data_IF_597419474351
#
_entry.id   IF_597419474351
#
_cell.length_a   1.000
_cell.length_b   1.000
_cell.length_c   1.000
_cell.angle_alpha   90.00
_cell.angle_beta   90.00
_cell.angle_gamma   90.00
#
_symmetry.space_group_name_H-M   'P 1'
#
loop_
_entity.id
_entity.type
_entity.pdbx_description
1 polymer ?
#
# COMPACT_ATOMS: atom_id res chain seq x y z
N UNK A 1 5.62 -32.57 -31.77
CA UNK A 1 5.13 -31.72 -31.27
C UNK A 1 4.49 -30.62 -31.63
N UNK A 2 3.27 -30.24 -30.64
CA UNK A 2 2.34 -29.61 -31.34
C UNK A 2 2.77 -27.83 -30.28
N UNK A 3 2.50 -27.24 -31.03
CA UNK A 3 3.43 -25.33 -30.47
C UNK A 3 2.42 -25.09 -29.89
N UNK A 4 1.58 -24.97 -28.78
CA UNK A 4 0.85 -23.73 -28.78
C UNK A 4 1.33 -22.42 -28.61
N UNK A 5 0.61 -21.68 -29.66
CA UNK A 5 0.74 -20.41 -30.24
C UNK A 5 0.20 -19.70 -28.91
N UNK A 6 1.17 -18.95 -28.09
CA UNK A 6 0.52 -17.60 -27.27
C UNK A 6 0.11 -16.82 -28.17
N UNK A 7 -0.92 -16.25 -27.76
CA UNK A 7 -1.56 -15.04 -28.78
C UNK A 7 -1.61 -13.87 -27.14
N UNK A 8 -0.99 -12.71 -27.83
CA UNK A 8 -1.23 -11.28 -26.63
C UNK A 8 -1.67 -10.57 -27.49
N UNK A 9 -2.49 -10.31 -26.35
CA UNK A 9 -3.68 -9.16 -26.96
C UNK A 9 -3.23 -7.93 -25.65
N UNK A 10 -3.81 -6.72 -25.93
CA UNK A 10 -4.07 -5.47 -25.26
C UNK A 10 -5.08 -5.46 -24.24
N UNK A 11 -4.61 -5.72 -22.38
CA UNK A 11 -5.39 -5.60 -21.91
C UNK A 11 -6.85 -4.69 -21.79
N UNK A 12 -7.75 -4.89 -21.99
CA UNK A 12 -9.70 -4.04 -22.51
C UNK A 12 -10.00 -4.39 -21.34
N UNK A 13 -9.68 -4.80 -20.17
CA UNK A 13 -10.80 -5.31 -18.82
C UNK A 13 -11.59 -6.61 -19.23
N UNK A 14 -12.10 -6.87 -20.44
CA UNK A 14 -13.01 -7.90 -20.33
C UNK A 14 -11.89 -9.37 -20.69
N UNK A 15 -10.90 -9.48 -20.14
CA UNK A 15 -10.18 -10.28 -20.17
C UNK A 15 -10.34 -10.81 -18.38
N UNK A 16 -11.07 -12.45 -18.07
CA UNK A 16 -10.58 -12.84 -16.93
C UNK A 16 -9.39 -13.13 -16.55
N UNK A 17 -8.53 -12.36 -15.54
CA UNK A 17 -7.26 -12.58 -15.44
C UNK A 17 -7.05 -13.66 -14.44
N UNK A 18 -8.47 -14.32 -13.93
CA UNK A 18 -8.23 -14.84 -12.90
C UNK A 18 -8.82 -16.65 -13.31
N UNK A 19 -9.20 -16.92 -14.73
CA UNK A 19 -9.56 -18.21 -14.97
C UNK A 19 -8.69 -18.98 -13.99
N UNK A 20 -9.23 -20.24 -13.62
CA UNK A 20 -8.58 -21.51 -13.22
C UNK A 20 -7.89 -21.25 -11.72
N UNK A 21 -7.53 -20.24 -11.37
CA UNK A 21 -6.51 -20.27 -10.45
C UNK A 21 -6.68 -19.83 -8.85
N UNK A 22 -7.75 -19.99 -8.26
CA UNK A 22 -8.49 -20.61 -7.44
C UNK A 22 -8.29 -21.55 -7.35
N UNK A 23 -8.63 -22.91 -7.93
CA UNK A 23 -8.44 -24.28 -7.88
C UNK A 23 -6.86 -24.53 -7.82
N UNK A 24 -5.48 -24.08 -8.76
CA UNK A 24 -4.62 -24.27 -8.37
C UNK A 24 -3.84 -23.38 -7.37
N UNK A 25 -4.21 -22.67 -6.88
CA UNK A 25 -3.60 -21.86 -5.80
C UNK A 25 -4.61 -22.74 -4.08
N UNK A 26 -5.58 -23.48 -4.70
CA UNK A 26 -6.06 -24.45 -3.30
C UNK A 26 -5.19 -25.34 -3.45
N UNK A 27 -4.54 -25.72 -4.62
CA UNK A 27 -4.16 -27.29 -5.05
C UNK A 27 -2.65 -27.13 -4.73
N UNK A 28 -2.18 -25.69 -4.29
CA UNK A 28 -0.38 -25.51 -3.50
C UNK A 28 -0.64 -25.54 -2.19
N UNK A 29 -2.28 -24.95 -1.70
CA UNK A 29 -2.50 -25.42 -0.43
C UNK A 29 -2.49 -26.40 0.01
N UNK A 30 -2.90 -27.62 -0.97
CA UNK A 30 -2.94 -28.85 -0.14
C UNK A 30 -1.50 -29.45 -0.32
N UNK A 31 -0.35 -28.69 -0.62
CA UNK A 31 1.03 -29.83 -0.78
C UNK A 31 1.14 -28.97 0.67
N UNK A 32 0.97 -28.08 0.93
CA UNK A 32 1.53 -27.49 2.77
C UNK A 32 0.73 -28.36 4.04
N UNK A 33 -1.23 -28.54 3.52
CA UNK A 33 -1.66 -29.63 4.06
C UNK A 33 -1.03 -30.77 4.15
N UNK A 34 -0.30 -31.57 3.57
CA UNK A 34 0.06 -33.01 3.29
C UNK A 34 1.44 -33.28 4.45
N UNK A 35 1.87 -31.58 4.82
CA UNK A 35 3.19 -31.67 5.44
C UNK A 35 2.71 -32.01 6.94
N UNK A 36 1.37 -31.94 7.49
CA UNK A 36 0.72 -31.86 8.68
C UNK A 36 0.16 -30.60 8.91
N UNK A 37 -0.14 -29.85 8.54
CA UNK A 37 -0.55 -28.28 8.60
C UNK A 37 -2.23 -28.08 8.60
N UNK A 38 -2.81 -27.54 9.59
CA UNK A 38 -4.02 -26.46 9.54
C UNK A 38 -4.17 -26.17 8.05
N UNK A 39 -5.25 -25.75 7.23
CA UNK A 39 -5.71 -24.91 6.03
C UNK A 39 -5.54 -23.91 6.90
N UNK A 40 -5.46 -23.08 7.80
CA UNK A 40 -5.72 -21.84 7.98
C UNK A 40 -4.15 -21.06 8.29
N UNK A 41 -3.11 -22.15 8.79
CA UNK A 41 -2.12 -21.96 8.79
C UNK A 41 -1.53 -21.84 7.29
N UNK A 42 -1.98 -22.83 6.56
CA UNK A 42 -1.19 -23.10 4.92
C UNK A 42 -1.37 -21.60 4.39
N UNK A 43 -2.70 -21.41 4.37
CA UNK A 43 -3.59 -20.13 4.05
C UNK A 43 -2.73 -18.97 4.63
N UNK A 44 -2.61 -18.60 5.70
CA UNK A 44 -1.77 -17.61 6.15
C UNK A 44 -0.43 -17.46 5.46
N UNK A 45 0.84 -18.46 5.83
CA UNK A 45 1.86 -18.99 5.10
C UNK A 45 1.85 -18.69 3.59
N UNK A 46 1.33 -18.68 3.09
CA UNK A 46 0.85 -18.55 1.21
C UNK A 46 0.58 -17.05 1.23
N UNK A 47 -0.15 -16.53 2.19
CA UNK A 47 -0.23 -14.83 2.23
C UNK A 47 0.80 -14.06 2.88
N UNK A 48 1.77 -14.78 3.62
CA UNK A 48 2.79 -13.81 4.54
C UNK A 48 3.66 -13.91 2.86
N UNK A 49 4.25 -15.11 2.55
CA UNK A 49 5.49 -15.06 1.71
C UNK A 49 5.27 -15.12 -0.01
N UNK A 50 3.63 -15.15 -0.17
CA UNK A 50 3.46 -14.76 -1.39
C UNK A 50 3.62 -16.13 -2.31
N UNK A 51 3.75 -16.18 -3.63
CA UNK A 51 3.03 -17.03 -4.72
C UNK A 51 4.14 -16.61 -6.18
N UNK A 52 4.16 -17.54 -7.03
CA UNK A 52 4.70 -17.95 -8.23
C UNK A 52 3.21 -18.00 -9.06
N UNK A 53 2.86 -17.12 -10.26
CA UNK A 53 1.91 -17.52 -10.68
C UNK A 53 2.47 -18.57 -12.02
N UNK A 54 1.67 -18.99 -13.00
CA UNK A 54 1.62 -20.18 -13.78
C UNK A 54 2.90 -19.89 -14.68
N UNK A 55 2.89 -17.96 -15.09
CA UNK A 55 3.91 -17.92 -15.61
C UNK A 55 5.54 -17.99 -14.99
N UNK A 56 5.94 -17.82 -14.08
CA UNK A 56 6.99 -18.01 -13.48
C UNK A 56 7.01 -16.82 -12.55
N UNK A 57 6.25 -15.54 -12.66
CA UNK A 57 6.10 -14.55 -12.12
C UNK A 57 5.81 -14.44 -10.76
N UNK A 58 6.72 -14.01 -9.67
CA UNK A 58 7.41 -14.25 -7.95
C UNK A 58 5.87 -13.04 -7.65
N UNK A 59 4.63 -13.49 -7.35
CA UNK A 59 4.11 -12.16 -7.02
C UNK A 59 4.45 -11.92 -5.46
N UNK A 60 4.49 -10.95 -4.67
CA UNK A 60 4.96 -10.78 -3.37
C UNK A 60 3.68 -11.62 -2.18
N UNK A 61 4.34 -11.34 -1.18
CA UNK A 61 3.15 -11.97 0.29
C UNK A 61 3.59 -10.59 1.05
N UNK A 62 1.88 -10.50 1.88
CA UNK A 62 1.96 -9.76 2.24
C UNK A 62 3.00 -9.21 3.65
N UNK A 63 3.84 -9.79 3.76
CA UNK A 63 5.22 -10.00 4.37
C UNK A 63 6.48 -8.74 3.55
N UNK A 64 6.66 -9.28 2.56
CA UNK A 64 7.13 -8.85 2.02
C UNK A 64 6.72 -7.15 1.64
N UNK A 65 5.43 -7.19 0.93
CA UNK A 65 5.25 -5.68 0.59
C UNK A 65 4.66 -4.82 2.14
N UNK A 66 4.65 -5.08 3.43
CA UNK A 66 4.85 -4.70 4.94
C UNK A 66 6.08 -4.00 5.52
N UNK A 67 7.43 -5.09 4.80
CA UNK A 67 9.02 -5.00 5.12
C UNK A 67 9.23 -3.52 4.00
N UNK A 68 8.55 -3.68 2.74
CA UNK A 68 9.20 -2.44 1.31
C UNK A 68 8.47 -1.48 2.30
N UNK A 69 6.66 -1.22 3.01
CA UNK A 69 6.22 -0.16 3.03
C UNK A 69 6.99 0.18 4.06
N UNK A 70 7.68 0.09 5.79
CA UNK A 70 8.34 -0.20 6.46
C UNK A 70 9.78 0.52 6.12
N UNK A 71 10.05 0.37 4.88
CA UNK A 71 11.81 0.21 4.84
C UNK A 71 11.39 1.66 4.07
N UNK A 72 10.49 2.22 3.35
CA UNK A 72 9.69 3.13 2.68
C UNK A 72 9.73 4.16 3.66
N UNK A 73 8.91 4.12 4.54
CA UNK A 73 9.14 4.66 5.58
C UNK A 73 9.95 5.42 6.62
N UNK A 74 10.59 4.05 6.84
CA UNK A 74 12.33 4.43 7.66
C UNK A 74 13.04 4.98 6.40
N UNK A 75 13.27 5.37 5.23
CA UNK A 75 13.79 5.83 4.43
C UNK A 75 13.45 7.67 4.72
N UNK A 76 12.16 7.83 4.89
CA UNK A 76 11.86 9.33 5.12
C UNK A 76 12.45 9.85 5.91
N UNK A 77 12.25 9.07 7.09
CA UNK A 77 12.54 9.29 8.29
C UNK A 77 14.11 9.51 8.21
N UNK A 78 14.84 8.60 7.93
CA UNK A 78 16.75 9.21 8.18
C UNK A 78 16.72 10.32 7.23
N UNK A 79 16.23 11.00 6.29
CA UNK A 79 16.33 11.44 4.77
C UNK A 79 16.04 12.96 5.58
N UNK A 80 14.73 13.08 6.22
CA UNK A 80 14.11 14.77 6.52
C UNK A 80 14.30 14.65 7.88
N UNK A 81 14.09 16.30 8.10
CA UNK A 81 14.09 16.59 9.40
C UNK A 81 12.89 17.58 9.41
N UNK A 82 12.41 17.87 10.32
CA UNK A 82 10.73 19.01 10.67
C UNK A 82 11.66 20.07 11.88
N UNK A 83 13.14 20.46 12.50
CA UNK A 83 13.37 21.26 13.38
C UNK A 83 13.41 23.02 12.23
N UNK A 84 13.33 23.01 11.40
CA UNK A 84 12.99 23.98 10.81
C UNK A 84 12.05 24.10 9.36
N UNK A 85 10.83 23.87 9.84
CA UNK A 85 10.03 24.13 8.50
C UNK A 85 9.71 25.58 8.29
N UNK A 86 9.89 26.75 9.12
CA UNK A 86 9.26 28.04 9.30
C UNK A 86 10.35 28.67 8.07
N UNK A 87 11.71 28.23 7.75
CA UNK A 87 13.37 28.50 7.52
C UNK A 87 12.92 29.52 5.78
N UNK A 88 12.52 29.24 5.21
CA UNK A 88 11.75 30.23 3.62
C UNK A 88 11.23 30.91 4.63
N UNK A 89 10.30 31.23 5.14
CA UNK A 89 9.41 31.86 5.62
C UNK A 89 10.05 33.03 6.58
N UNK A 90 10.79 32.85 7.35
CA UNK A 90 11.50 33.68 8.18
C UNK A 90 12.55 34.22 7.60
N UNK A 91 13.19 33.55 6.44
CA UNK A 91 14.27 34.49 5.53
C UNK A 91 13.21 35.44 4.46
N UNK A 92 12.05 34.95 4.14
CA UNK A 92 10.92 36.29 3.42
C UNK A 92 10.76 36.89 4.27
N UNK A 93 10.29 37.15 5.01
CA UNK A 93 10.48 38.36 6.56
C UNK A 93 11.27 38.87 6.27
N UNK A 94 12.58 38.32 6.75
CA UNK A 94 13.83 39.39 6.73
C UNK A 94 14.30 40.08 5.28
N UNK A 95 13.71 39.56 4.67
CA UNK A 95 13.86 40.66 3.22
C UNK A 95 12.99 41.60 2.82
N UNK A 96 11.92 41.55 4.08
CA UNK A 96 10.54 42.23 3.91
C UNK A 96 10.63 43.20 5.13
N UNK A 97 11.58 43.21 6.04
CA UNK A 97 12.25 43.82 7.02
C UNK A 97 13.53 44.64 6.52
N UNK A 98 14.40 43.88 5.89
CA UNK A 98 15.54 45.07 5.93
C UNK A 98 14.67 45.76 4.31
N UNK A 99 13.96 45.48 3.32
CA UNK A 99 13.47 46.44 2.52
C UNK A 99 12.42 47.71 3.09
N UNK A 100 12.09 47.63 4.56
CA UNK A 100 11.27 48.45 5.16
C UNK A 100 12.15 49.49 5.84
N UNK A 101 13.62 48.98 6.40
CA UNK A 101 14.07 49.47 6.99
C UNK A 101 15.08 50.12 6.00
N UNK A 102 15.12 49.76 5.04
CA UNK A 102 16.26 50.68 3.79
C UNK A 102 15.17 51.83 3.43
N UNK A 103 13.73 51.70 2.74
CA UNK A 103 12.94 52.49 2.42
C UNK A 103 12.82 53.67 3.83
N UNK A 104 12.57 53.36 4.72
CA UNK A 104 12.65 53.95 6.12
C UNK A 104 13.96 55.26 5.63
N UNK A 105 15.24 54.74 5.47
CA UNK A 105 16.27 55.35 5.71
C UNK A 105 16.17 56.25 4.30
N UNK A 106 15.69 56.15 3.31
CA UNK A 106 15.77 56.23 2.07
C UNK A 106 14.86 57.57 2.42
N UNK A 107 13.35 57.57 2.31
CA UNK A 107 12.70 58.59 3.03
C UNK A 107 13.32 59.75 3.52
N UNK A 108 13.68 59.42 4.69
CA UNK A 108 14.70 59.96 5.95
C UNK A 108 15.52 61.70 4.59
N UNK A 109 16.45 60.65 4.05
CA UNK A 109 17.10 61.17 3.26
C UNK A 109 16.75 62.45 1.73
N UNK A 110 15.48 62.06 1.45
CA UNK A 110 14.92 62.31 0.92
C UNK A 110 13.85 63.65 0.81
N UNK A 111 14.19 63.50 2.43
CA UNK A 111 12.90 64.58 2.70
C UNK A 111 13.16 66.40 2.89
N UNK A 112 12.65 66.92 2.54
CA UNK A 112 12.61 68.14 2.81
C UNK A 112 13.26 68.95 4.28
N UNK A 113 14.38 69.85 4.50
CA UNK A 113 14.72 70.05 5.60
C UNK A 113 13.81 70.38 6.98
N UNK A 114 12.74 71.25 6.41
CA UNK A 114 11.07 71.22 7.23
C UNK A 114 10.52 70.30 7.54
N UNK A 115 10.76 69.03 6.79
CA UNK A 115 10.02 68.17 7.27
C UNK A 115 10.99 66.76 8.01
N UNK A 116 12.39 66.71 8.09
CA UNK A 116 13.34 66.03 8.50
C UNK A 116 13.37 65.75 9.75
N UNK A 117 12.97 66.97 10.64
CA UNK A 117 12.75 66.78 12.33
C UNK A 117 11.56 66.29 12.81
N UNK A 118 10.51 66.10 12.07
CA UNK A 118 9.46 65.42 12.70
C UNK A 118 9.45 64.19 11.91
N UNK A 119 9.77 63.95 10.78
CA UNK A 119 10.00 62.19 9.94
C UNK A 119 10.86 61.86 10.91
N UNK A 120 11.95 62.53 11.16
CA UNK A 120 13.27 61.70 12.14
C UNK A 120 12.33 60.82 13.18
N UNK A 121 11.75 61.31 13.94
CA UNK A 121 10.93 61.40 14.84
C UNK A 121 10.53 60.19 14.97
N UNK A 122 9.17 59.97 13.57
CA UNK A 122 8.26 58.47 13.14
C UNK A 122 9.50 57.86 12.62
N UNK A 123 10.29 57.94 12.13
CA UNK A 123 11.14 56.59 11.36
C UNK A 123 12.05 56.42 12.61
N UNK A 124 12.14 56.69 13.61
CA UNK A 124 12.75 56.71 14.96
C UNK A 124 11.92 55.49 15.70
N UNK A 125 10.74 56.06 15.45
CA UNK A 125 9.57 54.95 16.21
C UNK A 125 9.19 53.90 15.66
N UNK A 126 9.19 53.87 14.30
CA UNK A 126 8.88 52.74 13.63
C UNK A 126 10.35 51.90 13.73
N UNK A 127 12.08 52.23 13.60
CA UNK A 127 12.75 51.27 13.41
C UNK A 127 12.58 50.66 14.91
N UNK A 128 12.35 51.23 16.05
CA UNK A 128 12.13 51.14 17.11
C UNK A 128 11.20 49.90 17.70
N UNK A 129 9.91 49.88 16.94
CA UNK A 129 9.04 49.18 16.60
C UNK A 129 9.66 47.77 15.92
N UNK A 130 10.13 48.18 14.87
CA UNK A 130 10.97 46.87 13.87
C UNK A 130 12.07 46.43 14.94
N UNK A 131 12.95 46.61 15.85
CA UNK A 131 13.79 46.12 16.59
C UNK A 131 13.02 45.20 17.82
N UNK A 132 11.44 45.57 18.03
CA UNK A 132 11.12 44.88 19.28
C UNK A 132 10.30 43.70 18.81
N UNK A 133 10.61 43.65 17.04
CA UNK A 133 9.64 42.06 16.97
C UNK A 133 10.20 40.77 17.42
N UNK A 134 9.63 40.23 17.80
CA UNK A 134 9.91 38.52 18.25
C UNK A 134 10.59 38.16 17.24
N UNK A 135 11.40 37.02 18.06
CA UNK A 135 12.45 36.04 16.99
C UNK A 135 11.67 35.01 16.39
N UNK A 136 10.41 34.59 16.46
CA UNK A 136 9.39 33.70 16.07
C UNK A 136 8.64 34.17 15.29
N UNK A 137 8.12 33.28 13.85
CA UNK A 137 7.53 33.99 12.57
C UNK A 137 6.25 34.32 12.93
N UNK A 138 5.46 33.12 13.61
CA UNK A 138 3.98 34.10 13.95
C UNK A 138 3.34 35.32 14.58
N UNK A 139 4.67 35.41 15.91
CA UNK A 139 4.57 36.76 16.38
C UNK A 139 5.05 38.24 15.66
N UNK A 140 5.83 37.61 14.37
CA UNK A 140 6.37 38.86 13.28
C UNK A 140 5.42 38.61 12.61
N UNK A 141 5.02 38.10 11.83
CA UNK A 141 3.72 37.76 11.21
C UNK A 141 2.55 38.90 12.07
N UNK A 142 2.29 38.35 13.08
CA UNK A 142 1.00 39.28 14.09
C UNK A 142 1.17 41.09 13.89
N UNK A 143 2.21 40.99 14.55
CA UNK A 143 2.98 42.46 14.66
C UNK A 143 2.86 43.27 13.08
N UNK A 144 3.30 42.29 11.95
CA UNK A 144 3.29 43.16 10.88
C UNK A 144 2.13 43.23 10.11
N UNK A 145 1.11 42.60 10.39
CA UNK A 145 0.01 42.65 10.13
C UNK A 145 -1.11 44.13 10.71
N UNK A 146 -0.38 44.52 11.62
CA UNK A 146 -1.33 45.74 12.16
C UNK A 146 -0.41 46.84 11.72
N UNK A 147 0.93 46.72 11.55
CA UNK A 147 2.02 47.39 11.17
C UNK A 147 2.31 48.51 9.72
N UNK A 148 2.09 49.52 9.68
CA UNK A 148 1.91 50.87 8.70
C UNK A 148 3.36 50.40 7.97
N UNK A 149 3.65 49.86 6.83
CA UNK A 149 4.68 49.94 6.14
C UNK A 149 5.28 51.44 5.57
N UNK A 150 6.15 51.85 5.53
CA UNK A 150 6.92 52.86 4.54
C UNK A 150 7.48 52.89 3.27
N UNK A 151 7.98 51.42 3.19
CA UNK A 151 8.43 51.30 1.53
C UNK A 151 6.55 50.24 0.67
N UNK A 152 6.88 51.46 0.05
CA UNK A 152 5.72 50.40 -0.76
C UNK A 152 5.65 49.06 -1.02
N UNK A 153 7.27 48.74 -1.79
CA UNK A 153 7.51 47.52 -2.29
C UNK A 153 7.77 46.81 -1.09
N UNK A 154 7.84 46.85 0.40
CA UNK A 154 7.86 45.81 1.66
C UNK A 154 6.23 45.40 1.44
N UNK A 155 5.50 46.62 1.60
CA UNK A 155 4.32 46.57 1.80
C UNK A 155 3.54 45.51 1.25
N UNK A 156 3.82 45.63 0.04
CA UNK A 156 3.28 44.66 -1.43
C UNK A 156 4.19 43.30 -1.36
N UNK A 157 5.05 42.88 -0.45
CA UNK A 157 6.16 41.78 -0.69
C UNK A 157 5.30 41.10 0.74
N UNK A 158 5.11 41.79 1.68
CA UNK A 158 4.31 40.98 2.66
C UNK A 158 2.71 40.56 2.22
N UNK A 159 2.30 41.87 2.19
CA UNK A 159 0.87 41.22 1.40
C UNK A 159 1.25 39.84 0.38
N UNK A 160 2.04 39.76 -0.76
CA UNK A 160 2.17 38.61 -1.44
C UNK A 160 2.46 37.34 -0.33
N UNK A 161 3.41 37.33 0.87
CA UNK A 161 3.89 36.16 1.83
C UNK A 161 2.49 35.95 2.31
N UNK A 162 1.38 36.86 2.93
CA UNK A 162 0.49 36.67 3.52
C UNK A 162 -0.50 35.68 2.18
N UNK A 163 -0.42 36.01 0.87
CA UNK A 163 -1.31 35.19 0.51
C UNK A 163 -1.13 34.14 0.11
N UNK A 164 0.22 33.97 -0.20
CA UNK A 164 0.73 31.98 -0.74
C UNK A 164 0.74 31.66 0.42
N UNK A 165 0.87 32.00 2.32
CA UNK A 165 0.65 31.33 3.39
C UNK A 165 -1.10 31.10 3.47
N UNK A 166 -1.52 31.46 3.08
CA UNK A 166 -3.30 31.54 2.78
C UNK A 166 -3.59 30.36 2.05
N UNK A 167 -3.02 30.76 1.10
CA UNK A 167 -3.21 29.48 -0.02
C UNK A 167 -2.67 28.52 0.30
N UNK A 168 -1.62 27.93 0.40
CA UNK A 168 -1.03 26.78 1.38
C UNK A 168 -1.52 26.45 2.44
N UNK A 169 -2.23 26.90 3.33
CA UNK A 169 -2.87 26.59 4.71
C UNK A 169 -4.46 25.85 3.69
N UNK A 170 -5.25 27.04 2.51
CA UNK A 170 -5.69 26.55 1.80
C UNK A 170 -6.33 25.18 1.58
N UNK A 171 -4.99 24.96 0.64
CA UNK A 171 -5.10 23.85 -0.37
C UNK A 171 -4.63 22.62 0.64
N UNK A 172 -3.78 22.85 1.34
CA UNK A 172 -4.07 21.38 2.82
C UNK A 172 -5.18 21.03 3.22
N UNK A 173 -5.52 21.94 4.05
CA UNK A 173 -7.10 21.97 4.44
C UNK A 173 -8.29 21.33 3.49
N UNK A 174 -7.86 21.61 2.44
CA UNK A 174 -9.29 21.92 1.12
C UNK A 174 -8.86 20.87 0.15
N UNK A 175 -7.20 20.02 0.14
CA UNK A 175 -7.37 19.05 -0.83
C UNK A 175 -8.18 18.27 -1.60
N UNK A 176 -9.08 17.83 -0.93
CA UNK A 176 -9.90 16.95 -1.48
C UNK A 176 -11.26 17.82 -1.94
N UNK A 177 -11.28 19.12 -1.61
CA UNK A 177 -12.46 20.51 -2.27
C UNK A 177 -11.85 20.85 -3.31
N UNK A 178 -10.96 20.65 -4.15
CA UNK A 178 -9.93 21.40 -5.23
C UNK A 178 -10.73 21.17 -5.94
N UNK A 179 -11.89 20.76 -6.84
CA UNK A 179 -12.45 20.92 -8.11
C UNK A 179 -13.74 21.90 -8.07
N UNK A 180 -14.22 22.02 -6.80
CA UNK A 180 -15.61 23.73 -6.85
C UNK A 180 -14.70 24.90 -6.42
N UNK A 181 -13.82 24.66 -5.61
CA UNK A 181 -12.82 25.99 -5.46
C UNK A 181 -12.21 27.06 -6.36
N UNK A 182 -12.65 26.55 -7.48
CA UNK A 182 -11.92 28.24 -8.55
C UNK A 182 -12.82 29.63 -8.28
N UNK A 183 -13.36 29.41 -7.19
CA UNK A 183 -14.17 30.72 -6.81
C UNK A 183 -13.91 30.64 -5.18
N UNK A 184 -12.58 30.94 -4.63
CA UNK A 184 -12.71 31.29 -3.03
C UNK A 184 -13.11 32.50 -3.06
N UNK A 185 -14.37 32.97 -2.95
CA UNK A 185 -14.50 34.73 -2.40
C UNK A 185 -14.40 34.65 -0.84
N UNK A 186 -14.20 35.54 0.04
CA UNK A 186 -14.66 35.95 1.39
C UNK A 186 -15.80 35.21 1.85
N UNK A 187 -16.62 35.45 0.84
CA UNK A 187 -18.40 35.07 1.39
C UNK A 187 -18.14 33.87 1.91
N UNK A 188 -17.38 32.77 1.60
CA UNK A 188 -17.35 31.47 1.86
C UNK A 188 -17.02 31.05 3.20
N UNK A 189 -16.68 32.15 4.25
CA UNK A 189 -15.82 31.59 5.52
C UNK A 189 -17.61 31.99 6.15
N UNK A 190 -18.13 32.46 5.81
CA UNK A 190 -19.95 32.38 6.76
C UNK A 190 -20.12 31.20 6.70
N UNK A 191 -20.27 30.99 5.51
CA UNK A 191 -21.03 29.39 5.10
C UNK A 191 -20.10 28.33 6.34
N UNK A 192 -18.57 28.41 5.92
CA UNK A 192 -18.43 27.40 7.22
C UNK A 192 -18.67 27.73 8.16
N UNK A 193 -18.38 28.84 8.83
CA UNK A 193 -18.29 28.16 10.05
C UNK A 193 -20.36 27.78 10.32
N UNK A 194 -21.11 28.02 9.78
CA UNK A 194 -22.55 27.86 9.61
C UNK A 194 -22.27 26.37 9.63
N UNK A 195 -21.41 25.71 8.47
CA UNK A 195 -21.29 24.16 8.87
C UNK A 195 -20.76 23.95 9.85
N UNK A 196 -19.34 24.25 10.62
CA UNK A 196 -18.85 23.76 11.54
C UNK A 196 -19.92 23.78 12.99
N UNK A 197 -20.62 25.16 13.41
CA UNK A 197 -22.13 25.05 14.05
C UNK A 197 -22.96 23.61 14.48
N UNK A 198 -23.14 23.81 12.80
CA UNK A 198 -24.06 22.70 12.34
C UNK A 198 -23.79 21.34 12.65
N UNK A 199 -22.28 21.11 12.76
CA UNK A 199 -21.49 19.44 12.86
C UNK A 199 -21.93 19.49 14.14
N UNK A 200 -20.97 20.81 14.71
CA UNK A 200 -21.18 20.54 17.11
C UNK A 200 -22.50 19.98 16.92
N UNK A 201 -23.51 20.65 16.40
CA UNK A 201 -24.81 20.43 17.02
C UNK A 201 -25.31 19.22 16.90
N UNK A 202 -24.89 18.22 15.65
CA UNK A 202 -25.09 17.08 15.47
C UNK A 202 -24.01 15.62 16.34
N UNK A 203 -22.90 16.29 16.68
CA UNK A 203 -22.05 15.78 17.90
C UNK A 203 -22.97 15.95 18.75
N UNK A 204 -23.32 16.87 19.22
CA UNK A 204 -23.75 17.18 21.06
C UNK A 204 -24.98 15.66 20.53
N UNK A 205 -26.24 16.65 19.82
CA UNK A 205 -27.18 15.29 19.85
C UNK A 205 -26.76 13.93 19.86
N UNK A 206 -25.57 13.10 19.11
CA UNK A 206 -25.02 11.85 19.32
C UNK A 206 -24.50 11.67 20.41
N UNK A 207 -24.18 12.52 20.93
CA UNK A 207 -23.86 12.46 22.53
C UNK A 207 -25.05 12.04 23.21
N UNK A 208 -25.39 13.36 23.17
CA UNK A 208 -26.74 13.39 24.32
C UNK A 208 -27.85 11.94 23.88
N UNK A 209 -27.51 11.40 22.61
CA UNK A 209 -28.19 9.79 22.78
C UNK A 209 -29.87 10.48 21.38
N UNK A 210 -30.09 11.18 21.23
CA UNK A 210 -30.74 12.02 20.07
C UNK A 210 -30.59 11.85 19.08
N UNK A 211 -31.21 11.24 18.00
CA UNK A 211 -31.09 11.09 16.41
C UNK A 211 -30.62 12.38 15.44
N UNK A 212 -29.31 12.71 15.39
CA UNK A 212 -28.88 13.27 14.99
C UNK A 212 -29.14 13.69 13.34
N UNK A 213 -29.33 15.01 12.78
CA UNK A 213 -30.11 15.44 11.86
C UNK A 213 -28.81 15.41 10.23
N UNK A 214 -28.16 13.93 10.12
CA UNK A 214 -27.42 14.13 9.48
C UNK A 214 -28.07 14.42 8.15
N UNK A 215 -29.26 14.13 7.15
CA UNK A 215 -29.38 14.31 5.82
C UNK A 215 -30.14 15.37 5.73
N UNK A 216 -30.18 16.30 6.71
CA UNK A 216 -30.60 18.20 6.59
C UNK A 216 -29.30 18.71 6.36
N UNK A 217 -28.23 17.80 7.28
CA UNK A 217 -27.01 18.71 7.29
C UNK A 217 -26.41 18.70 5.82
N UNK A 218 -26.07 17.16 5.19
CA UNK A 218 -26.26 16.95 3.95
C UNK A 218 -26.45 17.43 2.69
N UNK A 219 -27.64 17.86 3.09
CA UNK A 219 -28.70 19.02 1.94
C UNK A 219 -27.85 20.11 1.94
N UNK A 220 -27.57 21.04 3.14
CA UNK A 220 -27.18 22.11 3.03
C UNK A 220 -25.70 22.25 2.81
N UNK A 221 -24.96 21.55 3.53
CA UNK A 221 -22.96 21.73 3.46
C UNK A 221 -22.83 20.04 3.07
N UNK A 222 -23.19 19.37 1.99
CA UNK A 222 -22.42 18.34 1.40
C UNK A 222 -21.75 18.63 0.04
N UNK A 223 -21.82 19.85 -0.21
CA UNK A 223 -21.38 20.70 -1.04
C UNK A 223 -19.69 20.37 -0.52
N UNK A 224 -19.68 20.66 -0.09
CA UNK A 224 -17.90 20.85 1.24
C UNK A 224 -17.44 19.34 0.87
N UNK A 225 -18.09 18.61 1.23
CA UNK A 225 -17.31 17.50 1.19
C UNK A 225 -16.85 16.29 -0.04
N UNK A 226 -17.18 16.97 -1.43
CA UNK A 226 -16.88 16.48 -2.49
C UNK A 226 -17.39 15.67 -3.49
N UNK A 227 -16.30 14.71 -4.06
CA UNK A 227 -16.68 13.89 -5.30
C UNK A 227 -17.44 12.76 -4.48
N UNK A 228 -16.69 12.30 -2.87
CA UNK A 228 -17.13 11.50 -2.49
C UNK A 228 -17.81 12.01 -0.55
N UNK A 229 -19.01 12.20 -0.87
CA UNK A 229 -19.13 12.43 0.47
C UNK A 229 -19.34 11.37 1.84
N UNK A 230 -19.70 11.83 2.47
CA UNK A 230 -20.03 10.84 3.59
C UNK A 230 -21.54 10.57 3.98
N UNK A 231 -21.84 9.34 3.85
CA UNK A 231 -22.99 8.44 3.38
C UNK A 231 -23.94 8.51 5.17
N UNK A 232 -22.95 8.58 6.11
CA UNK A 232 -23.24 8.21 7.35
C UNK A 232 -23.00 9.50 8.52
N UNK A 233 -22.88 9.65 9.34
CA UNK A 233 -22.84 10.06 10.47
C UNK A 233 -21.47 9.50 10.99
N UNK A 234 -21.22 8.27 11.03
CA UNK A 234 -20.54 8.01 11.30
C UNK A 234 -19.55 7.81 10.44
N UNK A 235 -19.49 7.43 9.45
CA UNK A 235 -18.51 7.83 8.13
C UNK A 235 -17.76 9.12 8.44
N UNK A 236 -18.90 9.83 8.49
CA UNK A 236 -18.37 11.59 8.64
C UNK A 236 -17.50 11.63 9.52
N UNK A 237 -17.71 11.15 10.77
CA UNK A 237 -16.63 11.24 12.34
C UNK A 237 -15.41 10.48 12.08
N UNK A 238 -15.58 9.56 11.23
CA UNK A 238 -13.83 9.14 10.52
C UNK A 238 -12.94 10.03 9.98
N UNK A 239 -13.78 10.47 9.24
CA UNK A 239 -13.50 11.42 7.90
C UNK A 239 -12.78 12.32 8.80
N UNK A 240 -13.58 12.93 10.08
CA UNK A 240 -12.99 14.02 11.22
C UNK A 240 -11.76 13.74 11.70
N UNK A 241 -12.04 12.33 12.68
CA UNK A 241 -11.33 11.83 12.88
C UNK A 241 -9.81 11.74 12.53
N UNK A 242 -9.90 11.45 11.19
CA UNK A 242 -8.36 10.96 10.16
C UNK A 242 -7.91 12.56 9.80
N UNK A 243 -8.29 13.83 9.70
CA UNK A 243 -8.16 14.76 9.29
C UNK A 243 -7.33 15.52 10.72
N UNK A 244 -8.22 15.28 12.32
CA UNK A 244 -6.84 15.50 13.38
C UNK A 244 -6.41 15.06 13.73
N UNK A 245 -6.27 13.80 14.01
CA UNK A 245 -5.01 12.55 13.37
C UNK A 245 -3.66 13.00 13.26
N UNK A 246 -4.12 13.70 11.20
CA UNK A 246 -2.80 14.11 11.30
C UNK A 246 -2.25 15.25 11.42
N UNK A 247 -3.17 15.96 12.07
CA UNK A 247 -2.63 17.55 12.34
C UNK A 247 -2.07 17.39 13.85
N UNK A 248 -2.81 16.22 14.82
CA UNK A 248 -2.28 16.21 16.29
C UNK A 248 -0.58 15.19 15.97
N UNK A 249 -0.11 14.12 14.69
CA UNK A 249 0.50 13.73 14.59
C UNK A 249 1.85 14.26 13.71
N UNK A 250 1.49 15.92 13.03
CA UNK A 250 2.52 16.55 12.69
C UNK A 250 2.60 17.17 14.04
N UNK A 251 2.03 17.99 14.84
CA UNK A 251 1.67 18.83 15.79
C UNK A 251 3.26 18.36 16.91
N UNK A 252 3.00 16.70 17.30
CA UNK A 252 3.54 15.63 18.32
C UNK A 252 5.06 15.98 17.22
N UNK A 253 4.96 15.64 16.21
CA UNK A 253 6.70 15.23 15.60
C UNK A 253 7.20 16.66 15.29
N UNK A 254 6.97 17.85 15.66
CA UNK A 254 7.58 18.99 15.57
C UNK A 254 8.18 19.22 16.83
N UNK A 255 9.03 20.29 17.04
CA UNK A 255 10.20 20.79 18.01
C UNK A 255 9.11 21.49 18.41
N UNK A 256 8.97 21.97 20.49
CA UNK A 256 8.38 22.36 20.99
C UNK A 256 8.11 24.15 20.56
N UNK A 257 9.50 24.36 19.89
CA UNK A 257 9.26 25.74 19.46
C UNK A 257 8.59 25.28 18.36
N UNK A 258 9.04 24.80 17.55
CA UNK A 258 7.92 24.79 16.17
C UNK A 258 6.55 24.83 16.51
N UNK A 259 6.33 24.03 17.29
CA UNK A 259 4.71 23.44 17.65
C UNK A 259 4.32 25.11 18.23
N UNK A 260 4.83 25.61 18.97
CA UNK A 260 3.98 27.05 19.25
C UNK A 260 3.92 28.03 17.99
N UNK A 261 4.74 28.09 17.47
CA UNK A 261 4.98 29.43 16.08
C UNK A 261 4.05 28.71 15.38
N UNK A 262 3.61 27.47 14.71
CA UNK A 262 2.59 26.89 14.30
C UNK A 262 1.45 27.50 14.80
N UNK A 263 1.13 27.30 16.08
CA UNK A 263 -0.14 27.42 16.88
C UNK A 263 -0.36 28.77 16.61
N UNK A 264 0.61 29.85 17.22
CA UNK A 264 0.53 30.98 16.73
C UNK A 264 0.23 31.35 14.94
N UNK A 265 1.08 31.04 14.07
CA UNK A 265 0.31 31.43 12.60
C UNK A 265 -1.07 30.54 12.36
N UNK A 266 -1.41 29.63 12.76
CA UNK A 266 -2.91 29.09 12.73
C UNK A 266 -3.56 29.99 13.41
N UNK A 267 -3.31 30.87 14.72
CA UNK A 267 -4.47 31.85 15.16
C UNK A 267 -4.32 33.03 14.70
N UNK A 268 -2.97 33.29 13.88
CA UNK A 268 -2.82 34.95 13.11
C UNK A 268 -4.17 34.16 12.10
N UNK A 269 -3.78 33.38 11.07
CA UNK A 269 -4.28 33.10 9.77
C UNK A 269 -5.69 33.11 9.57
N UNK A 270 -6.37 32.47 11.14
CA UNK A 270 -7.62 32.52 11.43
C UNK A 270 -8.22 33.68 12.46
N UNK A 271 -8.20 34.70 11.72
CA UNK A 271 -8.29 36.11 12.33
C UNK A 271 -10.49 36.10 12.82
N UNK A 272 -10.46 34.92 12.95
CA UNK A 272 -12.12 34.39 13.22
C UNK A 272 -12.53 34.43 15.00
N UNK A 273 -12.49 35.01 15.84
CA UNK A 273 -12.90 34.39 17.37
C UNK A 273 -13.46 33.06 17.93
N UNK A 274 -15.08 33.70 16.57
CA UNK A 274 -15.93 32.27 16.67
C UNK A 274 -15.59 31.09 16.24
N UNK A 275 -14.95 31.09 14.94
CA UNK A 275 -14.28 29.68 14.49
C UNK A 275 -13.74 29.01 14.83
N UNK A 276 -12.48 29.80 15.50
CA UNK A 276 -11.71 28.68 16.94
C UNK A 276 -12.57 28.29 18.05
N UNK A 277 -13.60 28.70 18.42
CA UNK A 277 -14.02 28.11 19.80
C UNK A 277 -14.81 27.55 18.96
N UNK A 278 -15.97 27.15 17.60
CA UNK A 278 -16.25 26.39 16.70
C UNK A 278 -15.57 24.71 17.13
N UNK A 279 -14.31 25.46 16.61
CA UNK A 279 -12.92 24.11 16.20
C UNK A 279 -12.74 23.42 17.77
N UNK A 280 -12.28 24.46 19.01
CA UNK A 280 -12.57 23.76 19.88
C UNK A 280 -13.11 22.79 20.63
N UNK A 281 -14.54 23.07 20.41
CA UNK A 281 -15.70 22.08 20.72
C UNK A 281 -15.69 20.58 19.79
N UNK A 282 -15.70 21.12 18.84
CA UNK A 282 -15.44 19.93 18.07
C UNK A 282 -14.41 18.98 18.23
N UNK A 283 -13.66 19.59 18.35
CA UNK A 283 -12.27 18.65 18.85
C UNK A 283 -12.77 17.93 20.55
N UNK A 284 -13.19 18.60 21.29
CA UNK A 284 -13.20 18.45 22.35
C UNK A 284 -14.74 17.04 22.50
N UNK A 285 -15.56 17.08 21.34
CA UNK A 285 -16.72 16.26 21.13
C UNK A 285 -16.75 15.38 20.28
N UNK A 286 -15.29 15.26 19.43
CA UNK A 286 -14.83 14.36 19.16
C UNK A 286 -13.70 12.80 20.20
N UNK A 287 -12.88 13.72 20.87
CA UNK A 287 -12.25 13.36 21.81
C UNK A 287 -13.30 12.54 22.91
N UNK A 288 -14.57 12.63 22.99
CA UNK A 288 -15.42 12.06 23.75
C UNK A 288 -16.11 10.88 23.51
N UNK A 289 -16.31 11.07 22.22
CA UNK A 289 -16.94 10.00 21.36
C UNK A 289 -15.09 8.63 21.11
N UNK A 290 -14.51 8.97 21.09
CA UNK A 290 -13.87 8.46 20.94
C UNK A 290 -12.45 8.19 21.70
N UNK A 291 -12.42 7.70 23.21
CA UNK A 291 -11.68 8.00 24.09
C UNK A 291 -10.66 7.27 24.42
N UNK A 292 -10.32 6.85 22.68
CA UNK A 292 -8.82 5.52 22.97
C UNK A 292 -8.05 6.16 21.73
N UNK A 293 -6.80 6.09 22.14
CA UNK A 293 -5.65 6.57 21.14
C UNK A 293 -5.08 8.04 20.98
N UNK A 294 -4.24 8.10 21.56
CA UNK A 294 -3.54 9.72 20.91
C UNK A 294 -3.59 9.59 19.42
N UNK A 295 -4.34 10.38 18.36
CA UNK A 295 -5.21 9.84 17.53
C UNK A 295 -3.40 9.91 16.05
N UNK A 296 -3.04 10.55 16.80
CA UNK A 296 -1.07 11.22 15.91
C UNK A 296 -0.66 9.69 16.45
N UNK A 297 0.27 9.68 15.30
CA UNK A 297 1.76 8.31 15.29
C UNK A 297 3.04 9.48 15.73
N UNK A 298 3.81 9.43 16.35
CA UNK A 298 4.84 10.13 16.97
C UNK A 298 5.35 9.54 15.79
N UNK A 299 6.08 10.19 14.89
CA UNK A 299 7.46 10.11 14.04
C UNK A 299 8.62 11.10 14.64
N UNK A 300 9.31 9.85 14.76
CA UNK A 300 10.83 10.40 14.89
C UNK A 300 11.67 10.45 13.44
N UNK A 301 12.00 11.75 13.31
CA UNK A 301 13.28 12.49 12.92
C UNK A 301 14.26 12.03 12.74
N UNK A 302 14.92 11.65 11.86
CA UNK A 302 16.29 11.14 12.67
C UNK A 302 17.45 11.80 10.76
N UNK A 303 16.84 13.15 9.99
CA UNK A 303 17.28 13.25 8.95
C UNK A 303 18.41 14.37 9.32
N UNK A 304 18.65 15.16 8.34
CA UNK A 304 19.44 16.29 7.92
C UNK A 304 18.97 17.11 7.34
N UNK A 305 17.70 16.55 6.56
CA UNK A 305 17.80 17.72 5.29
C UNK A 305 16.32 18.63 5.90
N UNK A 306 16.08 19.89 5.95
CA UNK A 306 14.86 20.34 6.87
C UNK A 306 14.17 20.48 5.20
N UNK A 307 12.82 20.74 5.95
CA UNK A 307 11.71 21.07 4.79
C UNK A 307 10.71 22.03 4.89
N UNK A 308 10.57 22.78 3.71
CA UNK A 308 9.87 23.87 4.37
C UNK A 308 8.22 23.19 4.57
N UNK A 309 7.42 23.99 5.33
CA UNK A 309 6.27 23.60 5.86
C UNK A 309 5.21 22.96 5.01
N UNK A 310 5.35 23.58 3.35
CA UNK A 310 4.27 22.41 2.84
C UNK A 310 4.75 21.67 1.97
N UNK A 311 5.63 21.07 1.88
CA UNK A 311 7.11 19.50 2.10
C UNK A 311 6.75 18.79 2.94
N UNK A 312 6.83 19.21 3.99
CA UNK A 312 6.49 18.78 5.81
C UNK A 312 4.92 18.20 5.94
N UNK A 313 4.04 19.06 5.48
CA UNK A 313 2.65 18.34 5.04
C UNK A 313 2.17 17.10 4.54
N UNK A 314 3.24 17.61 3.25
CA UNK A 314 3.12 16.62 2.18
C UNK A 314 3.57 15.36 2.54
N UNK A 315 4.61 15.33 3.62
CA UNK A 315 5.46 14.03 4.11
C UNK A 315 4.89 13.67 5.06
N UNK A 316 3.95 13.92 5.91
CA UNK A 316 3.12 13.65 6.94
C UNK A 316 2.06 13.00 6.21
N UNK A 317 1.36 13.36 5.22
CA UNK A 317 0.11 12.90 4.35
C UNK A 317 0.85 11.71 3.80
N UNK A 318 1.91 11.46 3.53
CA UNK A 318 2.50 10.28 2.89
C UNK A 318 3.10 9.31 3.80
N UNK A 319 3.08 9.42 4.96
CA UNK A 319 3.89 8.34 6.07
C UNK A 319 2.62 8.04 6.72
N UNK A 320 1.46 8.63 6.57
CA UNK A 320 0.01 8.13 7.11
C UNK A 320 -0.60 7.22 6.27
N UNK A 321 -0.55 8.11 4.74
CA UNK A 321 -1.10 6.77 3.84
C UNK A 321 -0.12 5.39 3.96
N UNK A 322 0.76 5.12 4.34
CA UNK A 322 1.54 4.07 4.79
C UNK A 322 1.26 3.77 5.63
N UNK A 323 0.77 3.84 6.80
CA UNK A 323 0.50 2.93 8.28
C UNK A 323 -0.96 2.96 8.08
N UNK A 324 -1.73 3.86 7.05
CA UNK A 324 -3.12 3.23 7.16
C UNK A 324 -2.79 1.83 5.87
N UNK A 325 -2.15 1.85 4.75
CA UNK A 325 -1.34 0.42 4.05
C UNK A 325 -1.21 -0.40 4.50
N UNK A 326 -0.35 -0.16 6.14
CA UNK A 326 0.31 -1.47 6.82
C UNK A 326 -0.97 -2.16 7.76
N UNK A 327 -1.76 -0.94 8.39
CA UNK A 327 -3.10 -1.41 8.86
C UNK A 327 -3.84 -2.41 7.81
N UNK A 328 -4.17 -1.86 6.53
CA UNK A 328 -5.41 -2.38 5.76
C UNK A 328 -4.83 -4.20 4.92
N UNK A 329 -3.32 -4.11 5.23
CA UNK A 329 -2.72 -5.59 4.85
C UNK A 329 -2.70 -5.92 5.60
N UNK A 330 -2.33 -5.61 7.34
CA UNK A 330 -2.48 -7.06 8.27
C UNK A 330 -3.88 -7.06 8.22
N UNK A 331 -5.10 -6.43 7.90
CA UNK A 331 -6.55 -6.74 7.92
C UNK A 331 -6.87 -7.70 6.88
N UNK A 332 -5.82 -7.63 5.82
CA UNK A 332 -6.09 -8.83 4.59
C UNK A 332 -5.89 -9.49 4.97
N UNK A 333 -4.74 -10.28 6.12
CA UNK A 333 -4.84 -11.92 6.75
C UNK A 333 -6.41 -12.19 6.89
N UNK A 334 -7.27 -11.34 7.47
CA UNK A 334 -8.76 -11.85 7.70
C UNK A 334 -9.82 -11.54 6.56
N UNK A 335 -8.84 -11.88 5.31
CA UNK A 335 -9.95 -11.40 4.21
C UNK A 335 -10.62 -10.81 4.29
N UNK A 336 -10.17 -9.55 4.67
CA UNK A 336 -10.89 -8.07 4.17
C UNK A 336 -10.26 -7.43 2.66
N UNK A 337 -10.86 -6.85 2.21
CA UNK A 337 -10.60 -6.28 0.33
C UNK A 337 -9.87 -4.76 0.98
N UNK A 338 -8.81 -4.82 0.40
CA UNK A 338 -8.72 -3.26 0.13
C UNK A 338 -9.30 -2.75 -0.35
N UNK A 339 -9.75 -1.57 -0.20
CA UNK A 339 -10.34 -0.40 -0.76
C UNK A 339 -9.84 0.07 -2.33
N UNK A 340 -11.02 0.78 -3.16
CA UNK A 340 -10.30 1.09 -4.05
C UNK A 340 -9.30 2.23 -3.78
N UNK A 341 -9.05 3.02 -3.11
CA UNK A 341 -8.05 4.00 -2.59
C UNK A 341 -7.45 3.46 -2.64
N UNK A 342 -6.99 2.69 -1.49
CA UNK A 342 -5.98 2.12 -0.93
C UNK A 342 -4.93 0.96 -1.91
N UNK A 343 -5.85 0.46 -2.80
CA UNK A 343 -4.97 -0.34 -3.63
C UNK A 343 -4.53 0.10 -4.88
N UNK A 344 -4.65 1.52 -5.24
CA UNK A 344 -4.21 2.88 -6.04
C UNK A 344 -3.18 3.40 -5.51
N UNK A 345 -3.17 3.48 -3.76
CA UNK A 345 -1.59 4.09 -3.10
C UNK A 345 -0.87 3.11 -3.27
N UNK A 346 -1.16 1.50 -2.85
CA UNK A 346 -0.20 0.61 -3.16
C UNK A 346 0.25 0.71 -4.50
N UNK A 347 -0.36 0.46 -5.23
CA UNK A 347 0.15 0.90 -6.71
C UNK A 347 1.21 1.61 -6.84
N UNK A 348 0.74 3.05 -6.46
CA UNK A 348 2.05 4.30 -6.43
C UNK A 348 2.91 3.46 -5.67
N UNK A 349 2.90 2.67 -4.74
CA UNK A 349 4.18 2.91 -3.34
C UNK A 349 5.18 1.73 -4.02
N UNK A 350 4.07 0.67 -4.43
CA UNK A 350 5.15 -0.56 -4.50
C UNK A 350 5.02 -1.20 -5.90
N UNK A 351 4.10 -0.47 -6.91
CA UNK A 351 4.24 -1.30 -8.18
C UNK A 351 2.60 -2.39 -8.46
N UNK A 352 2.46 -2.65 -9.40
CA UNK A 352 1.52 -3.09 -10.12
C UNK A 352 1.26 -4.79 -9.65
N UNK A 353 2.35 -5.20 -9.65
CA UNK A 353 2.83 -6.51 -8.85
C UNK A 353 2.32 -6.96 -7.87
N UNK A 354 2.38 -5.75 -6.38
CA UNK A 354 1.89 -5.53 -5.69
C UNK A 354 0.01 -5.38 -5.22
N UNK A 355 -0.56 -4.73 -5.91
CA UNK A 355 -1.49 -4.62 -5.82
C UNK A 355 -1.93 -5.48 -6.44
N UNK A 356 -1.41 -6.32 -7.50
CA UNK A 356 -2.65 -7.58 -8.01
C UNK A 356 -2.10 -8.53 -7.32
N UNK A 357 -1.15 -9.00 -6.33
CA UNK A 357 -0.87 -9.91 -5.77
C UNK A 357 -2.06 -9.97 -4.31
N UNK A 358 -1.97 -8.36 -3.77
CA UNK A 358 -2.69 -7.90 -2.53
C UNK A 358 -4.46 -8.68 -2.63
N UNK A 359 -4.91 -7.83 -4.15
CA UNK A 359 -5.95 -8.06 -4.73
C UNK A 359 -6.36 -9.84 -4.63
N UNK A 360 -5.72 -10.20 -5.25
CA UNK A 360 -5.54 -11.33 -5.29
C UNK A 360 -5.64 -12.74 -4.02
N UNK A 361 -5.21 -12.02 -3.05
CA UNK A 361 -4.70 -12.74 -1.95
C UNK A 361 -6.01 -12.32 -0.83
N UNK A 362 -6.60 -11.02 -1.10
CA UNK A 362 -7.72 -10.40 -0.54
C UNK A 362 -9.44 -11.65 -0.81
N UNK A 363 -9.28 -11.85 -1.99
CA UNK A 363 -10.37 -12.25 -2.55
C UNK A 363 -10.31 -13.93 -2.24
N UNK A 364 -9.01 -14.39 -2.19
CA UNK A 364 -8.91 -16.11 -2.37
C UNK A 364 -9.54 -16.70 -1.33
N UNK A 365 -9.92 -16.09 0.15
CA UNK A 365 -10.85 -16.70 1.10
C UNK A 365 -12.02 -16.74 0.82
N UNK A 366 -12.35 -15.67 0.25
CA UNK A 366 -14.01 -15.64 -0.13
C UNK A 366 -14.75 -16.84 -1.49
N UNK A 367 -13.30 -16.68 -2.54
CA UNK A 367 -13.50 -18.05 -3.44
C UNK A 367 -13.29 -19.30 -3.17
N UNK A 368 -12.66 -19.15 -2.16
CA UNK A 368 -12.65 -20.91 -1.61
C UNK A 368 -13.70 -20.97 -0.86
N UNK A 369 -14.74 -20.16 -0.07
CA UNK A 369 -15.12 -20.08 1.09
C UNK A 369 -16.83 -20.05 -0.04
N UNK A 370 -16.90 -19.56 -1.53
CA UNK A 370 -18.13 -19.84 -2.23
C UNK A 370 -18.11 -20.50 -2.86
N UNK A 371 -16.94 -21.34 -3.01
CA UNK A 371 -16.77 -22.84 -3.84
C UNK A 371 -17.48 -23.96 -2.71
N UNK A 372 -17.14 -23.39 -1.49
CA UNK A 372 -17.79 -24.78 -0.49
C UNK A 372 -16.24 -25.75 -0.30
N UNK A 373 -14.94 -25.07 -0.14
CA UNK A 373 -13.90 -25.79 -0.47
C UNK A 373 -14.04 -25.81 1.58
N UNK A 374 -13.79 -24.20 1.55
CA UNK A 374 -13.26 -23.99 3.48
C UNK A 374 -15.14 -23.66 3.75
N UNK A 375 -14.82 -23.03 5.19
CA UNK A 375 -15.72 -22.67 5.81
C UNK A 375 -15.40 -21.73 7.27
N UNK A 376 -16.03 -20.81 8.14
CA UNK A 376 -15.66 -20.59 8.76
C UNK A 376 -16.11 -21.10 10.23
N UNK A 377 -14.77 -21.41 10.72
CA UNK A 377 -15.32 -22.59 12.00
C UNK A 377 -14.50 -21.58 13.34
N UNK A 378 -14.59 -22.02 14.30
CA UNK A 378 -14.30 -21.37 15.65
C UNK A 378 -12.67 -20.92 16.07
N UNK A 379 -11.68 -21.26 15.44
CA UNK A 379 -10.36 -21.04 15.21
C UNK A 379 -9.72 -20.56 13.99
N UNK A 380 -10.96 -20.28 12.97
CA UNK A 380 -10.46 -19.39 12.01
C UNK A 380 -10.94 -20.42 10.73
N UNK A 381 -10.22 -20.70 9.44
CA UNK A 381 -10.84 -21.25 8.18
C UNK A 381 -10.37 -22.93 8.05
N UNK A 382 -11.57 -23.25 8.10
CA UNK A 382 -11.37 -24.83 8.18
C UNK A 382 -12.07 -25.46 6.87
N UNK A 383 -11.34 -26.45 6.52
CA UNK A 383 -11.59 -27.37 5.58
C UNK A 383 -13.05 -27.88 5.62
N UNK A 384 -14.20 -27.61 4.12
CA UNK A 384 -15.38 -28.48 4.25
C UNK A 384 -15.08 -30.26 4.24
N UNK A 385 -15.65 -31.01 4.03
CA UNK A 385 -15.35 -32.37 3.53
C UNK A 385 -15.83 -32.97 2.00
N UNK A 386 -16.49 -31.58 1.48
CA UNK A 386 -16.06 -31.09 -0.21
C UNK A 386 -14.32 -30.89 -0.31
N UNK A 387 -13.84 -29.81 0.36
CA UNK A 387 -12.50 -29.33 0.39
C UNK A 387 -11.49 -30.55 0.81
N UNK A 388 -11.53 -31.30 1.59
CA UNK A 388 -11.28 -32.81 2.09
C UNK A 388 -10.52 -33.33 1.15
N UNK A 389 -12.29 -33.66 0.42
CA UNK A 389 -12.18 -34.70 -1.03
C UNK A 389 -11.64 -34.61 -1.91
N UNK A 390 -11.19 -32.88 -2.67
CA UNK A 390 -11.21 -32.96 -3.50
C UNK A 390 -8.82 -32.78 -3.28
N UNK A 391 -9.06 -32.16 -1.93
CA UNK A 391 -7.71 -32.60 -1.70
C UNK A 391 -6.68 -34.17 -1.63
N UNK A 392 -7.48 -34.99 -1.05
CA UNK A 392 -7.58 -36.32 -1.63
C UNK A 392 -7.29 -36.99 -2.94
N UNK A 393 -8.36 -36.62 -3.51
CA UNK A 393 -8.16 -36.88 -5.28
C UNK A 393 -6.95 -35.88 -6.10
N UNK A 394 -6.59 -34.83 -5.60
CA UNK A 394 -5.16 -34.24 -6.52
C UNK A 394 -4.10 -35.23 -5.78
N UNK A 395 -3.71 -35.84 -4.28
CA UNK A 395 -2.59 -36.33 -4.24
C UNK A 395 -3.05 -37.71 -4.55
N UNK A 396 -4.10 -38.66 -4.18
CA UNK A 396 -3.85 -40.02 -5.41
C UNK A 396 -3.75 -39.48 -6.97
N UNK A 397 -4.24 -38.52 -7.26
CA UNK A 397 -3.79 -38.75 -9.13
C UNK A 397 -2.34 -37.90 -8.93
N UNK A 398 -1.56 -37.14 -8.15
CA UNK A 398 0.14 -37.22 -8.02
C UNK A 398 0.71 -37.96 -7.68
N UNK A 399 0.25 -38.93 -7.14
CA UNK A 399 1.09 -40.30 -6.50
C UNK A 399 0.72 -41.44 -7.76
N UNK A 400 -0.34 -41.31 -8.44
CA UNK A 400 -0.45 -42.66 -9.52
C UNK A 400 0.21 -41.91 -10.88
N UNK A 401 0.34 -40.16 -10.91
CA UNK A 401 1.22 -39.91 -12.00
C UNK A 401 2.58 -39.91 -12.34
N UNK A 402 3.41 -39.79 -10.15
CA UNK A 402 4.84 -40.09 -10.25
C UNK A 402 5.28 -41.50 -10.68
N UNK A 403 3.96 -42.88 -9.73
CA UNK A 403 3.91 -44.18 -10.02
C UNK A 403 4.02 -44.71 -11.81
N UNK A 404 3.45 -43.73 -12.55
CA UNK A 404 3.89 -43.97 -14.19
C UNK A 404 4.64 -42.76 -14.87
N UNK A 405 5.38 -42.11 -13.88
CA UNK A 405 6.72 -41.78 -14.85
C UNK A 405 7.79 -42.90 -14.09
N UNK A 406 7.64 -43.32 -13.40
CA UNK A 406 9.27 -44.69 -13.23
C UNK A 406 9.43 -45.14 -14.18
N UNK A 407 8.70 -44.78 -15.25
CA UNK A 407 9.26 -45.48 -16.95
C UNK A 407 10.25 -44.61 -17.77
N UNK A 408 11.75 -44.19 -17.40
CA UNK A 408 12.51 -44.53 -18.76
C UNK A 408 13.74 -43.25 -18.40
N UNK A 409 14.63 -44.68 -17.79
CA UNK A 409 16.38 -43.26 -17.46
C UNK A 409 16.37 -43.32 -15.64
N UNK A 410 16.91 -44.13 -15.95
CA UNK A 410 17.74 -43.93 -14.73
C UNK A 410 17.92 -43.75 -13.30
N UNK A 411 17.39 -44.39 -12.26
CA UNK A 411 17.80 -44.58 -11.21
C UNK A 411 17.96 -46.05 -10.52
N UNK A 412 19.34 -46.72 -10.23
CA UNK A 412 19.90 -47.40 -9.44
C UNK A 412 19.00 -48.40 -8.54
N UNK A 413 18.36 -48.93 -8.87
CA UNK A 413 17.70 -49.71 -8.62
C UNK A 413 18.11 -51.34 -7.30
N UNK A 414 18.97 -50.80 -6.39
CA UNK A 414 19.19 -52.11 -5.63
C UNK A 414 18.51 -52.96 -5.28
N UNK A 415 17.81 -53.74 -5.46
CA UNK A 415 17.22 -54.76 -5.16
C UNK A 415 17.50 -55.50 -6.04
N UNK A 416 18.00 -56.52 -5.98
CA UNK A 416 18.12 -57.94 -6.82
C UNK A 416 17.05 -58.95 -6.40
N UNK A 417 15.77 -58.74 -7.19
CA UNK A 417 14.86 -60.06 -6.73
C UNK A 417 14.52 -60.52 -8.21
N UNK A 418 14.12 -61.93 -8.22
CA UNK A 418 13.97 -62.29 -9.86
C UNK A 418 12.21 -61.72 -10.07
N UNK A 419 12.67 -61.79 -11.50
CA UNK A 419 11.71 -61.59 -12.34
C UNK A 419 11.22 -60.45 -13.11
N UNK A 420 11.81 -60.65 -14.22
CA UNK A 420 12.00 -60.43 -16.01
C UNK A 420 11.32 -61.44 -15.94
N UNK A 421 9.54 -61.55 -16.69
CA UNK A 421 9.24 -62.74 -17.13
C UNK A 421 9.84 -62.24 -18.94
N UNK A 422 10.23 -63.89 -19.77
CA UNK A 422 10.66 -63.50 -20.71
C UNK A 422 8.95 -63.20 -21.65
N UNK A 423 9.26 -62.45 -22.51
CA UNK A 423 8.29 -62.16 -23.33
C UNK A 423 8.26 -62.79 -24.79
N UNK A 424 7.88 -63.66 -25.41
CA UNK A 424 7.86 -64.18 -26.47
C UNK A 424 8.47 -63.42 -27.55
N UNK A 425 8.22 -62.00 -27.47
CA UNK A 425 8.28 -60.99 -28.70
C UNK A 425 9.44 -60.48 -28.87
N UNK A 426 10.01 -60.59 -29.47
CA UNK A 426 11.60 -59.26 -30.07
C UNK A 426 11.87 -58.72 -30.71
N UNK A 427 12.73 -57.59 -30.61
CA UNK A 427 12.88 -56.67 -31.26
C UNK A 427 14.34 -56.56 -31.64
N UNK A 428 14.49 -55.27 -32.82
CA UNK A 428 16.13 -55.26 -33.48
C UNK A 428 16.80 -54.26 -31.54
N UNK A 429 17.95 -54.79 -31.48
CA UNK A 429 18.33 -54.16 -30.21
C UNK A 429 19.22 -52.49 -30.50
N UNK A 430 18.35 -52.45 -29.39
CA UNK A 430 18.86 -50.63 -29.77
C UNK A 430 19.50 -50.40 -28.56
N UNK A 431 20.75 -49.22 -28.28
CA UNK A 431 21.93 -49.58 -27.14
C UNK A 431 21.08 -49.00 -26.35
N UNK A 432 21.11 -49.35 -25.29
CA UNK A 432 20.96 -49.04 -24.16
C UNK A 432 19.70 -50.24 -23.35
N UNK A 433 19.29 -51.02 -24.55
CA UNK A 433 18.49 -52.82 -23.95
C UNK A 433 19.31 -53.52 -23.20
N UNK A 434 18.64 -53.82 -22.24
CA UNK A 434 19.29 -54.94 -21.94
C UNK A 434 19.91 -56.72 -22.55
N UNK A 435 20.71 -57.11 -22.82
CA UNK A 435 21.73 -58.01 -23.48
C UNK A 435 21.01 -59.23 -23.64
N UNK A 436 19.55 -59.26 -23.26
CA UNK A 436 18.94 -60.83 -23.89
C UNK A 436 18.55 -61.25 -25.04
N UNK A 437 19.85 -61.68 -25.61
CA UNK A 437 19.99 -61.53 -27.21
C UNK A 437 18.78 -63.07 -27.45
N UNK A 438 18.25 -63.06 -28.57
CA UNK A 438 17.78 -64.24 -29.27
C UNK A 438 18.66 -64.41 -29.93
N UNK A 439 19.60 -65.52 -29.91
CA UNK A 439 20.66 -65.90 -30.84
C UNK A 439 19.95 -66.46 -31.87
N UNK A 440 18.84 -67.13 -31.78
CA UNK A 440 18.31 -68.33 -33.54
C UNK A 440 18.42 -66.52 -34.36
N UNK A 441 17.28 -65.74 -33.76
CA UNK A 441 16.77 -64.72 -34.49
C UNK A 441 18.32 -63.81 -35.55
N UNK A 442 19.16 -63.48 -34.63
CA UNK A 442 19.96 -62.86 -34.77
C UNK A 442 21.26 -63.63 -35.69
N UNK A 443 21.04 -65.26 -35.82
CA UNK A 443 22.25 -65.57 -36.63
C UNK A 443 21.33 -65.69 -37.81
N UNK A 444 19.73 -66.20 -38.15
CA UNK A 444 19.21 -65.80 -39.10
C UNK A 444 19.27 -64.31 -39.76
N UNK A 445 19.17 -63.39 -39.12
CA UNK A 445 19.54 -62.18 -39.74
C UNK A 445 20.80 -61.74 -40.11
N UNK A 446 21.68 -62.42 -39.81
CA UNK A 446 23.23 -62.17 -40.18
C UNK A 446 23.22 -63.32 -41.10
N UNK A 447 22.28 -64.06 -41.13
CA UNK A 447 22.50 -65.29 -42.89
C UNK A 447 21.97 -65.08 -43.67
N UNK A 448 20.92 -64.04 -43.68
CA UNK A 448 20.13 -63.58 -44.58
C UNK A 448 20.45 -61.86 -45.13
N UNK A 449 21.42 -61.74 -44.23
CA UNK A 449 22.50 -60.70 -44.72
C UNK A 449 23.42 -60.96 -45.79
N UNK A 450 24.34 -61.88 -45.17
CA UNK A 450 25.45 -62.11 -45.90
C UNK A 450 25.27 -63.50 -46.94
N UNK A 451 24.39 -64.19 -46.81
CA UNK A 451 24.36 -65.73 -46.91
C UNK A 451 25.05 -66.73 -46.58
N UNK A 452 24.92 -67.94 -46.91
CA UNK A 452 25.72 -68.67 -46.33
C UNK A 452 26.89 -68.89 -46.30
N UNK A 453 27.69 -68.14 -45.46
CA UNK A 453 29.58 -68.01 -45.89
C UNK A 453 30.30 -68.15 -44.33
N UNK A 454 31.25 -69.09 -44.38
CA UNK A 454 31.63 -69.68 -43.23
C UNK A 454 33.53 -68.44 -43.29
N UNK A 455 33.68 -68.22 -41.90
CA UNK A 455 32.63 -67.92 -40.89
C UNK A 455 31.38 -66.80 -41.04
N UNK A 456 30.39 -67.21 -40.05
CA UNK A 456 29.10 -65.97 -39.83
C UNK A 456 29.64 -64.85 -39.50
N UNK A 457 29.86 -63.42 -39.81
CA UNK A 457 30.17 -62.90 -39.17
C UNK A 457 29.02 -61.30 -38.65
N UNK A 458 29.00 -61.43 -37.63
CA UNK A 458 27.92 -60.71 -36.68
C UNK A 458 28.55 -59.31 -36.68
N UNK A 459 27.03 -58.36 -36.69
CA UNK A 459 27.00 -56.81 -37.06
C UNK A 459 26.05 -56.66 -35.34
N UNK A 460 26.41 -55.39 -34.95
CA UNK A 460 25.21 -55.01 -34.18
C UNK A 460 23.57 -55.20 -34.84
N UNK A 461 23.46 -54.40 -35.50
CA UNK A 461 22.24 -54.51 -36.53
C UNK A 461 21.62 -55.87 -36.90
N UNK A 462 22.28 -56.96 -36.61
CA UNK A 462 21.71 -58.35 -36.46
C UNK A 462 21.01 -58.66 -35.18
N UNK A 463 21.16 -58.32 -34.10
CA UNK A 463 20.94 -58.62 -32.70
C UNK A 463 20.20 -58.07 -32.36
N UNK A 464 18.80 -59.49 -32.12
CA UNK A 464 17.68 -59.38 -31.61
C UNK A 464 17.81 -59.42 -30.12
N UNK A 465 16.80 -59.18 -29.36
CA UNK A 465 16.82 -58.88 -27.86
C UNK A 465 15.06 -58.77 -27.79
N UNK A 466 15.21 -59.91 -26.45
CA UNK A 466 13.65 -60.15 -25.91
C UNK A 466 13.40 -58.82 -25.24
N UNK A 467 12.16 -58.91 -25.33
CA UNK A 467 10.95 -57.72 -25.00
C UNK A 467 11.22 -57.85 -23.17
N UNK A 468 11.57 -57.34 -22.24
CA UNK A 468 10.81 -57.52 -21.06
C UNK A 468 9.74 -56.46 -20.68
N UNK A 469 8.66 -57.16 -20.36
CA UNK A 469 7.70 -56.33 -19.32
C UNK A 469 7.57 -56.48 -17.89
N UNK A 470 7.46 -55.23 -17.62
CA UNK A 470 7.63 -54.54 -16.55
C UNK A 470 6.16 -54.52 -15.74
N UNK A 471 5.77 -55.43 -14.80
CA UNK A 471 4.94 -55.40 -14.01
C UNK A 471 5.01 -54.26 -12.73
N UNK A 472 3.96 -53.75 -12.35
CA UNK A 472 4.13 -52.84 -11.24
C UNK A 472 3.25 -52.76 -10.45
N UNK A 473 3.17 -53.50 -9.61
CA UNK A 473 1.82 -53.45 -8.48
C UNK A 473 2.37 -52.57 -7.47
N UNK A 474 0.68 -51.38 -6.61
CA UNK A 474 1.08 -50.67 -6.00
C UNK A 474 -0.13 -51.06 -5.02
N UNK A 475 0.20 -51.33 -3.38
CA UNK A 475 -0.78 -51.41 -2.48
C UNK A 475 -0.56 -50.23 -1.93
N UNK A 476 -2.02 -49.36 -1.36
CA UNK A 476 -1.94 -48.11 -0.79
C UNK A 476 -2.83 -48.06 0.72
N UNK A 477 -2.33 -48.22 1.85
CA UNK A 477 -2.95 -48.29 2.85
C UNK A 477 -2.82 -47.28 3.41
N UNK A 478 -4.19 -46.59 3.96
CA UNK A 478 -4.73 -45.71 4.52
C UNK A 478 -4.78 -45.54 6.12
N UNK A 479 -4.04 -45.36 6.55
CA UNK A 479 -4.14 -45.73 8.41
C UNK A 479 -4.77 -44.39 8.48
N UNK A 480 -5.83 -44.58 9.00
CA UNK A 480 -6.64 -43.04 10.13
C UNK A 480 -6.55 -43.34 11.52
N UNK A 481 -6.33 -42.12 12.11
CA UNK A 481 -6.19 -42.30 13.13
C UNK A 481 -7.09 -41.49 13.88
N UNK A 482 -8.76 -42.67 14.54
CA UNK A 482 -9.78 -41.87 14.88
C UNK A 482 -9.58 -40.47 16.20
#
# INVERSE_FOLDING_TARGET
>A
MISRSNRYERWDGSQEPLGRDAEDLFDRLAEDLFQGGDFDYALHRLMSRGWRDRQGHKLPGFEEMLERLRQKRLQQLKRYNLNDVFGNIREKLNDILRRERQGINDRLEQAPESAKRVLQKITKKKLQELDRLPDDVGGTIRQLNDYEFMDEGAAQAFQQLMEELKQQVSQTYFKNMTRTMQQLRPEHLGEIKEMMKALNQMLRDRLEGVPPKFEQFMQRFGHFFGPNPPKTLDELIQHLERQMAQMESLMESLSPEMRQQMQDLLASTLSDPELQEQMAELAAQLELLSPRQGLGSRYAFYGSESLPLQEALSLMERLQGIEELEAALREGYQGRQLTPEQSAQLQQLLGNDARQAADQMSELASQLERKGYVQRGRRGMELTPRGMRRIGQKALRDLYTRLKRDRFGDHPISVRGLGSERSDETKVYEFGDAFNLNVEQTLMNALRREGPREPIRLKTDDFEVFRSEFSAQSATVLMIDM
#
